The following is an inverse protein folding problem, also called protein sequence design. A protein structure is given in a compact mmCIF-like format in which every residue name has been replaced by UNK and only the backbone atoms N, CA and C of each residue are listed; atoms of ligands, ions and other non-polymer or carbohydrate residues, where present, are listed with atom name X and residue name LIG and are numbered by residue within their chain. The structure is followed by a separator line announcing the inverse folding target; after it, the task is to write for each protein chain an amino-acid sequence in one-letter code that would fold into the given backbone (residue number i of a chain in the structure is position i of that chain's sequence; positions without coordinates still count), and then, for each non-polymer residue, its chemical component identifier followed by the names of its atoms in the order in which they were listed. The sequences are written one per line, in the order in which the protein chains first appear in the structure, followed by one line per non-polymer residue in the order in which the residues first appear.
data_IF_498816809706
#
_entry.id   IF_498816809706
#
_cell.length_a   1.000
_cell.length_b   1.000
_cell.length_c   1.000
_cell.angle_alpha   90.00
_cell.angle_beta   90.00
_cell.angle_gamma   90.00
#
_symmetry.space_group_name_H-M   'P 1'
#
loop_
_entity.id
_entity.type
_entity.pdbx_description
1 polymer ?
#
# COMPACT_ATOMS: atom_id res chain seq x y z
N UNK A 1 -19.18 1.15 -1.69
CA UNK A 1 -17.67 0.24 -1.42
C UNK A 1 -18.22 -0.79 -1.28
N UNK A 2 -17.52 -2.00 -1.96
CA UNK A 2 -17.67 -3.78 -1.75
C UNK A 2 -16.38 -3.96 -1.75
N UNK A 3 -16.33 -4.32 -0.90
CA UNK A 3 -14.84 -5.33 0.08
C UNK A 3 -15.06 -6.37 -0.98
N UNK A 4 -13.82 -6.43 -1.86
CA UNK A 4 -13.96 -7.68 -2.82
C UNK A 4 -13.21 -8.92 -2.18
N UNK A 5 -12.57 -8.59 -1.42
CA UNK A 5 -11.26 -9.95 -0.47
C UNK A 5 -10.65 -9.01 0.45
N UNK A 6 -10.93 -10.27 1.69
CA UNK A 6 -9.84 -9.86 2.81
C UNK A 6 -8.73 -10.64 2.85
N UNK A 7 -7.68 -9.96 3.11
CA UNK A 7 -6.08 -10.62 3.23
C UNK A 7 -5.51 -10.76 4.07
N UNK A 8 -4.98 -11.78 4.93
CA UNK A 8 -4.38 -11.75 6.19
C UNK A 8 -2.93 -10.97 5.95
N UNK A 9 -2.29 -10.84 4.73
CA UNK A 9 -1.14 -10.20 4.96
C UNK A 9 -1.26 -8.71 5.71
N UNK A 10 -2.46 -7.95 5.04
CA UNK A 10 -3.10 -6.90 5.60
C UNK A 10 -2.71 -6.90 7.48
N UNK A 11 -3.28 -7.64 7.66
CA UNK A 11 -2.91 -8.06 9.08
C UNK A 11 -1.68 -7.97 10.08
N UNK A 12 -1.28 -8.92 9.41
CA UNK A 12 0.33 -9.33 9.50
C UNK A 12 1.29 -8.34 9.50
N UNK A 13 1.28 -7.56 8.49
CA UNK A 13 1.83 -6.81 7.63
C UNK A 13 3.17 -7.44 6.47
N UNK A 14 2.69 -8.40 6.04
CA UNK A 14 3.59 -9.00 5.39
C UNK A 14 3.60 -8.39 3.89
N UNK A 15 5.01 -7.83 3.53
CA UNK A 15 5.34 -6.46 2.47
C UNK A 15 5.55 -7.66 1.18
N UNK A 16 6.15 -8.84 1.34
CA UNK A 16 6.21 -9.78 0.44
C UNK A 16 5.19 -10.59 -0.38
N UNK A 17 3.86 -10.95 0.44
CA UNK A 17 2.40 -11.34 -0.18
C UNK A 17 1.70 -9.71 -0.47
N UNK A 18 1.95 -8.80 0.12
CA UNK A 18 1.53 -7.60 -1.22
C UNK A 18 2.56 -8.16 -2.64
N UNK A 19 3.63 -7.36 -2.47
CA UNK A 19 4.63 -7.46 -3.55
C UNK A 19 4.18 -8.50 -4.74
N UNK A 20 3.86 -9.84 -4.21
CA UNK A 20 3.30 -10.77 -5.07
C UNK A 20 1.76 -10.52 -5.61
N UNK A 21 0.61 -10.40 -4.36
CA UNK A 21 -0.33 -10.20 -5.06
C UNK A 21 -0.81 -9.03 -5.61
N UNK A 22 -0.11 -8.14 -5.59
CA UNK A 22 0.45 -6.71 -7.01
C UNK A 22 0.59 -7.12 -8.07
N UNK A 23 1.27 -8.48 -8.07
CA UNK A 23 1.88 -8.47 -9.28
C UNK A 23 0.68 -8.90 -10.21
N UNK A 24 -0.38 -9.87 -9.87
CA UNK A 24 -1.91 -10.41 -10.75
C UNK A 24 -2.61 -9.42 -10.90
N UNK A 25 -2.44 -7.86 -10.47
CA UNK A 25 -3.87 -6.84 -10.56
C UNK A 25 -3.18 -6.23 -12.06
N UNK A 26 -4.22 -6.15 -12.83
CA UNK A 26 -4.54 -5.23 -13.85
C UNK A 26 -3.52 -3.91 -13.63
N UNK A 27 -3.20 -3.38 -14.99
CA UNK A 27 -2.30 -2.22 -14.58
C UNK A 27 -3.21 -0.75 -14.71
N UNK A 28 -4.66 -1.03 -15.29
CA UNK A 28 -5.82 0.24 -15.13
C UNK A 28 -6.94 -0.24 -14.46
N UNK A 29 -6.59 -0.06 -12.92
CA UNK A 29 -7.29 -0.38 -11.39
C UNK A 29 -6.36 0.61 -10.88
N UNK A 30 -7.61 0.65 -9.74
CA UNK A 30 -6.92 1.52 -8.73
C UNK A 30 -7.43 0.41 -7.48
N UNK A 31 -5.81 0.03 -6.52
CA UNK A 31 -6.23 -0.41 -5.63
C UNK A 31 -6.53 0.12 -4.03
N UNK A 32 -7.30 -0.06 -3.35
CA UNK A 32 -7.63 0.54 -1.94
C UNK A 32 -7.08 -0.49 -1.19
N UNK A 33 -6.11 -0.07 -0.35
CA UNK A 33 -5.99 -1.29 1.16
C UNK A 33 -5.85 -0.36 2.41
N UNK A 34 -6.91 -0.64 3.06
CA UNK A 34 -7.20 -0.38 4.66
C UNK A 34 -6.18 -0.98 5.36
N UNK A 35 -5.39 -0.48 6.21
CA UNK A 35 -4.92 -1.46 7.65
C UNK A 35 -4.89 -0.36 8.20
N UNK A 36 -3.73 -0.43 9.49
CA UNK A 36 -2.84 -0.25 10.55
C UNK A 36 -1.58 0.41 10.84
N UNK A 37 -1.24 1.32 11.66
CA UNK A 37 -0.21 1.54 12.07
C UNK A 37 0.43 0.65 13.19
N UNK A 38 1.98 0.03 13.07
CA UNK A 38 2.92 0.33 12.10
C UNK A 38 3.02 0.68 10.79
N UNK A 39 2.50 -0.73 9.81
CA UNK A 39 2.86 -1.37 9.32
C UNK A 39 2.25 -0.81 8.01
N UNK A 40 1.65 -0.04 7.82
CA UNK A 40 1.53 1.54 6.56
C UNK A 40 2.44 1.92 6.50
N UNK A 41 3.11 2.37 7.49
CA UNK A 41 4.36 3.13 7.60
C UNK A 41 5.34 2.76 6.89
N UNK A 42 5.80 1.23 7.18
CA UNK A 42 6.24 0.85 6.90
C UNK A 42 6.91 0.23 5.75
N UNK A 43 5.42 -0.37 5.10
CA UNK A 43 5.09 -0.58 3.52
C UNK A 43 5.60 0.84 2.59
N UNK A 44 5.09 1.84 3.30
CA UNK A 44 5.20 2.85 2.39
C UNK A 44 7.15 3.12 2.43
N UNK A 45 7.61 3.14 3.49
CA UNK A 45 8.75 3.16 3.34
C UNK A 45 9.37 2.14 2.40
N UNK A 46 8.88 0.95 2.42
CA UNK A 46 9.87 -0.65 1.31
C UNK A 46 9.36 -0.24 0.07
N UNK A 47 8.26 0.19 -0.14
CA UNK A 47 8.16 0.45 -1.49
C UNK A 47 8.37 1.88 -2.51
N UNK A 48 8.29 2.94 -1.56
CA UNK A 48 8.64 4.24 -1.80
C UNK A 48 10.22 4.61 -1.36
N UNK A 49 10.44 4.09 -0.64
CA UNK A 49 11.79 4.79 0.42
C UNK A 49 11.50 6.41 0.95
N UNK A 50 10.10 6.39 0.90
CA UNK A 50 9.59 7.92 2.24
C UNK A 50 9.25 7.61 3.30
N UNK A 51 9.82 8.37 4.06
CA UNK A 51 9.38 7.83 5.74
C UNK A 51 8.31 9.23 6.17
N UNK A 52 7.33 8.68 6.22
CA UNK A 52 6.05 9.65 6.26
C UNK A 52 5.44 9.34 7.82
N UNK A 53 4.89 10.28 8.25
CA UNK A 53 4.52 10.26 9.92
C UNK A 53 2.91 9.77 9.47
N UNK A 54 2.11 9.03 9.32
CA UNK A 54 0.99 8.29 8.79
C UNK A 54 -0.15 8.42 10.49
N UNK A 55 -0.92 9.37 10.38
CA UNK A 55 -1.59 9.97 11.53
C UNK A 55 -3.25 9.00 11.12
N UNK A 56 -3.72 8.36 12.07
CA UNK A 56 -5.31 7.45 12.06
C UNK A 56 -6.36 8.40 11.03
N UNK A 57 -6.48 7.80 9.99
CA UNK A 57 -7.90 8.15 9.26
C UNK A 57 -6.83 8.98 7.67
N UNK A 58 -5.80 8.84 8.02
CA UNK A 58 -4.80 9.49 6.51
C UNK A 58 -4.80 8.67 5.57
N UNK A 59 -4.67 9.00 4.34
CA UNK A 59 -4.70 8.14 2.85
C UNK A 59 -3.35 8.72 1.95
N UNK A 60 -2.74 7.77 2.21
CA UNK A 60 -1.44 8.19 0.89
C UNK A 60 -2.00 7.65 -0.59
N UNK A 61 -1.24 7.87 -1.60
CA UNK A 61 -1.76 7.60 -3.02
C UNK A 61 0.05 7.74 -3.46
N UNK A 62 0.13 6.41 -4.13
CA UNK A 62 1.00 5.83 -4.66
C UNK A 62 1.08 5.51 -6.45
N UNK A 63 1.53 6.02 -6.90
CA UNK A 63 1.68 4.93 -8.73
C UNK A 63 2.65 4.23 -8.76
N UNK A 64 2.02 2.80 -9.03
CA UNK A 64 3.33 2.13 -8.82
C UNK A 64 4.35 1.76 -10.54
N UNK A 65 5.37 2.02 -9.91
CA UNK A 65 6.82 2.24 -11.27
C UNK A 65 7.15 0.40 -11.33
N UNK A 66 7.46 -0.06 -10.61
CA UNK A 66 7.00 -1.44 -10.67
C UNK A 66 6.63 -2.20 -9.69
N UNK A 67 6.37 -3.76 -10.38
CA UNK A 67 5.87 -4.91 -9.82
C UNK A 67 7.05 -5.85 -8.64
N UNK A 68 7.59 -5.77 -9.74
CA UNK A 68 9.30 -6.96 -9.39
C UNK A 68 10.41 -6.06 -9.42
N UNK A 69 10.91 -5.21 -8.48
CA UNK A 69 10.01 -5.53 -7.14
C UNK A 69 8.97 -4.54 -7.21
N UNK A 70 8.21 -4.49 -6.14
CA UNK A 70 7.05 -3.63 -5.91
C UNK A 70 8.06 -2.36 -5.14
N UNK A 71 7.62 -1.70 -6.48
CA UNK A 71 8.09 0.18 -5.99
C UNK A 71 7.08 1.23 -6.43
N UNK A 72 7.05 2.17 -5.70
CA UNK A 72 5.92 2.85 -6.38
C UNK A 72 6.24 4.76 -5.93
N UNK A 73 5.93 5.23 -6.40
CA UNK A 73 5.82 6.94 -6.20
C UNK A 73 4.85 7.53 -5.05
N UNK A 74 4.88 8.40 -4.37
CA UNK A 74 3.90 8.95 -3.59
C UNK A 74 3.63 10.34 -4.20
N UNK A 75 2.45 10.14 -4.62
CA UNK A 75 1.69 11.21 -5.44
C UNK A 75 1.28 12.42 -4.10
N UNK A 76 0.36 12.05 -3.28
CA UNK A 76 -0.25 12.73 -2.28
C UNK A 76 -0.03 12.30 -0.92
N UNK A 77 -0.29 12.78 -0.01
CA UNK A 77 -0.96 12.72 1.70
C UNK A 77 -1.80 13.40 1.93
N UNK A 78 -3.27 13.39 2.44
CA UNK A 78 -4.69 13.77 3.10
C UNK A 78 -4.08 12.96 4.44
N UNK A 79 -4.22 13.71 5.20
CA UNK A 79 -4.33 13.82 7.02
C UNK A 79 -5.89 14.21 7.29
N UNK A 80 -6.65 14.20 8.03
CA UNK A 80 -7.53 14.48 9.11
C UNK A 80 -7.39 15.44 9.71
#
# INVERSE_FOLDING_TARGET
FEINEIKDFIYYGDFEDLSEAVQDIDDEVTLLIAGHQPLLGDWTLDMSDEDVRIKKGAMLNFKVISKSPLKAELLWVISP
#
